data_IF_341170103641
#
_entry.id   IF_341170103641
#
_cell.length_a   1.000
_cell.length_b   1.000
_cell.length_c   1.000
_cell.angle_alpha   90.00
_cell.angle_beta   90.00
_cell.angle_gamma   90.00
#
_symmetry.space_group_name_H-M   'P 1'
#
loop_
_entity.id
_entity.type
_entity.pdbx_description
1 polymer ?
#
# COMPACT_ATOMS: atom_id res chain seq x y z
N UNK A 1 20.79 65.54 11.06
CA UNK A 1 21.44 65.88 10.95
C UNK A 1 22.08 65.19 9.81
N UNK A 2 21.69 64.19 8.61
CA UNK A 2 22.53 63.48 7.86
C UNK A 2 22.88 64.08 6.70
N UNK A 3 24.02 64.51 6.02
CA UNK A 3 24.50 65.91 5.17
C UNK A 3 24.04 65.23 4.11
N UNK A 4 22.92 65.93 3.13
CA UNK A 4 22.38 66.09 1.97
C UNK A 4 23.83 66.06 1.31
N UNK A 5 24.92 65.40 0.68
CA UNK A 5 25.87 65.22 -0.46
C UNK A 5 25.00 65.64 -1.95
N UNK A 6 25.65 67.14 -2.51
CA UNK A 6 24.86 67.24 -3.39
C UNK A 6 24.67 66.12 -5.02
N UNK A 7 23.88 65.80 -5.70
CA UNK A 7 24.40 64.10 -6.27
C UNK A 7 25.67 64.63 -7.72
N UNK A 8 25.88 63.92 -7.35
CA UNK A 8 27.25 64.01 -8.51
C UNK A 8 26.90 63.62 -9.78
N UNK A 9 25.49 63.85 -10.36
CA UNK A 9 25.34 63.87 -11.48
C UNK A 9 23.93 64.85 -11.52
N UNK A 10 24.34 65.91 -11.45
CA UNK A 10 23.00 67.09 -11.71
C UNK A 10 21.83 66.62 -12.57
N UNK A 11 22.04 66.17 -13.37
CA UNK A 11 21.51 65.83 -14.88
C UNK A 11 20.50 64.86 -14.41
N UNK A 12 21.08 63.69 -13.49
CA UNK A 12 20.57 62.72 -13.27
C UNK A 12 19.41 62.84 -11.68
N UNK A 13 20.12 63.83 -11.15
CA UNK A 13 18.98 64.61 -10.37
C UNK A 13 17.65 65.07 -10.81
N UNK A 14 17.98 65.98 -11.67
CA UNK A 14 17.04 66.69 -12.95
C UNK A 14 16.00 65.59 -13.20
N UNK A 15 16.33 64.58 -13.78
CA UNK A 15 15.36 63.85 -14.53
C UNK A 15 14.95 62.89 -13.17
N UNK A 16 15.38 62.04 -12.17
CA UNK A 16 14.51 62.24 -11.30
C UNK A 16 13.57 62.85 -10.79
N UNK A 17 13.74 63.91 -10.55
CA UNK A 17 12.84 65.17 -9.83
C UNK A 17 11.30 65.80 -11.03
N UNK A 18 11.85 65.53 -11.99
CA UNK A 18 10.83 65.34 -13.05
C UNK A 18 9.93 63.89 -13.78
N UNK A 19 10.38 63.14 -12.99
CA UNK A 19 9.99 61.88 -13.14
C UNK A 19 9.35 61.62 -11.43
N UNK A 20 9.53 62.16 -10.18
CA UNK A 20 8.73 62.80 -9.05
C UNK A 20 7.61 63.03 -9.77
N UNK A 21 7.65 64.42 -9.78
CA UNK A 21 6.64 65.59 -10.56
C UNK A 21 5.66 64.21 -11.37
N UNK A 22 6.17 64.05 -13.01
CA UNK A 22 4.79 63.38 -13.68
C UNK A 22 4.18 62.29 -12.54
N UNK A 23 5.13 61.32 -11.65
CA UNK A 23 4.06 60.55 -10.98
C UNK A 23 3.16 61.33 -9.76
N UNK A 24 3.25 62.37 -9.09
CA UNK A 24 2.41 63.17 -8.44
C UNK A 24 1.13 63.26 -9.11
N UNK A 25 1.63 64.29 -10.39
CA UNK A 25 0.74 64.37 -11.13
C UNK A 25 -0.47 63.49 -11.75
N UNK A 26 0.04 62.31 -11.82
CA UNK A 26 -0.89 60.90 -12.21
C UNK A 26 -1.32 60.09 -11.80
N UNK A 27 -1.06 60.47 -9.92
CA UNK A 27 -1.77 60.16 -8.91
C UNK A 27 -2.91 60.60 -8.96
N UNK A 28 -2.67 62.23 -9.07
CA UNK A 28 -3.63 62.93 -8.83
C UNK A 28 -4.86 62.96 -10.02
N UNK A 29 -4.60 62.85 -11.45
CA UNK A 29 -5.46 62.80 -11.29
C UNK A 29 -6.31 61.37 -11.82
N UNK A 30 -5.49 60.14 -11.32
CA UNK A 30 -6.23 59.01 -11.33
C UNK A 30 -7.41 58.80 -9.57
N UNK A 31 -6.66 59.71 -8.59
CA UNK A 31 -7.42 59.77 -7.56
C UNK A 31 -8.91 60.69 -7.72
N UNK A 32 -8.35 61.76 -9.31
CA UNK A 32 -9.48 62.72 -9.29
C UNK A 32 -10.61 61.86 -10.43
N UNK A 33 -9.84 60.85 -10.95
CA UNK A 33 -10.70 59.89 -11.88
C UNK A 33 -11.69 58.95 -10.73
N UNK A 34 -11.06 58.50 -9.95
CA UNK A 34 -12.10 57.84 -9.11
C UNK A 34 -12.78 58.23 -7.94
N UNK A 35 -12.81 59.86 -7.89
CA UNK A 35 -13.79 60.48 -7.04
C UNK A 35 -14.74 60.69 -7.65
N UNK A 36 -15.02 60.68 -9.23
CA UNK A 36 -15.33 60.87 -10.16
C UNK A 36 -16.73 59.59 -9.96
N UNK A 37 -16.32 58.60 -10.36
CA UNK A 37 -16.47 56.99 -10.24
C UNK A 37 -17.24 57.15 -9.48
N UNK A 38 -16.78 57.17 -7.91
CA UNK A 38 -17.83 56.68 -7.05
C UNK A 38 -18.36 58.14 -6.13
N UNK A 39 -18.82 58.74 -6.93
CA UNK A 39 -19.54 59.99 -6.33
C UNK A 39 -20.84 59.66 -6.30
N UNK A 40 -21.68 59.71 -4.75
CA UNK A 40 -22.45 59.53 -4.28
C UNK A 40 -23.66 60.29 -5.34
N UNK A 41 -23.76 61.39 -5.94
CA UNK A 41 -24.46 62.07 -6.76
C UNK A 41 -24.44 61.14 -7.92
N UNK A 42 -25.31 61.00 -8.66
CA UNK A 42 -25.49 60.35 -10.11
C UNK A 42 -25.22 61.62 -11.04
N UNK A 43 -25.66 62.57 -10.84
CA UNK A 43 -25.41 63.61 -12.07
C UNK A 43 -24.09 64.53 -12.26
N UNK A 44 -22.95 63.56 -11.55
CA UNK A 44 -21.34 64.38 -10.83
C UNK A 44 -20.83 62.70 -11.43
N UNK A 45 -21.32 61.34 -11.23
CA UNK A 45 -20.55 60.39 -11.78
C UNK A 45 -20.34 60.51 -13.38
N UNK A 46 -19.29 59.95 -13.71
CA UNK A 46 -18.52 59.87 -15.12
C UNK A 46 -19.54 58.71 -15.46
N UNK A 47 -20.28 58.84 -16.79
CA UNK A 47 -20.60 57.45 -17.32
C UNK A 47 -20.24 56.37 -18.21
N UNK A 48 -20.29 55.03 -18.57
CA UNK A 48 -19.61 54.00 -18.53
C UNK A 48 -18.63 54.50 -20.00
N UNK A 49 -19.20 55.30 -20.45
CA UNK A 49 -17.95 55.32 -22.14
C UNK A 49 -17.26 56.60 -21.78
N UNK A 50 -17.29 57.32 -20.65
CA UNK A 50 -16.04 58.11 -20.06
C UNK A 50 -15.60 57.77 -19.42
N UNK A 51 -16.11 56.27 -18.54
CA UNK A 51 -14.92 55.69 -17.64
C UNK A 51 -13.90 54.94 -18.54
N UNK A 52 -14.21 54.63 -19.71
CA UNK A 52 -13.64 53.68 -20.51
C UNK A 52 -13.00 54.59 -21.65
N UNK A 53 -12.97 55.49 -22.04
CA UNK A 53 -12.66 56.61 -22.53
C UNK A 53 -11.25 57.18 -21.58
N UNK A 54 -11.09 57.23 -20.31
CA UNK A 54 -10.05 57.61 -19.26
C UNK A 54 -8.93 56.71 -19.54
N UNK A 55 -7.58 57.79 -19.78
CA UNK A 55 -6.52 57.45 -19.94
C UNK A 55 -6.29 55.99 -18.83
N UNK A 56 -6.27 56.47 -17.88
CA UNK A 56 -6.25 55.27 -16.92
C UNK A 56 -6.59 53.90 -16.91
N UNK A 57 -7.86 53.96 -17.57
CA UNK A 57 -8.95 52.34 -18.19
C UNK A 57 -8.44 51.87 -19.11
N UNK A 58 -7.88 52.63 -20.13
CA UNK A 58 -7.55 52.57 -21.41
C UNK A 58 -6.47 52.05 -21.48
N UNK A 59 -5.62 52.45 -20.83
CA UNK A 59 -4.28 51.79 -21.08
C UNK A 59 -3.84 50.70 -20.35
N UNK A 60 -4.64 50.21 -18.82
CA UNK A 60 -4.76 49.09 -18.44
C UNK A 60 -5.56 48.25 -18.87
N UNK A 61 -6.63 48.83 -19.61
CA UNK A 61 -7.50 47.54 -20.49
C UNK A 61 -6.82 47.16 -21.64
N UNK A 62 -6.00 47.93 -22.37
CA UNK A 62 -5.06 47.79 -23.71
C UNK A 62 -4.39 46.75 -23.01
N UNK A 63 -3.20 47.17 -21.45
CA UNK A 63 -2.38 46.20 -21.19
C UNK A 63 -2.60 44.64 -21.12
N UNK A 64 -4.15 44.76 -20.94
CA UNK A 64 -4.79 43.36 -20.19
C UNK A 64 -4.94 42.85 -21.85
N UNK A 65 -5.30 43.39 -22.45
CA UNK A 65 -6.34 42.81 -23.99
C UNK A 65 -5.06 42.31 -24.24
N UNK A 66 -3.39 42.81 -24.36
CA UNK A 66 -2.34 42.36 -25.19
C UNK A 66 -1.85 41.39 -24.11
N UNK A 67 -1.98 41.25 -23.23
CA UNK A 67 -1.84 40.31 -22.06
C UNK A 67 -2.75 39.19 -22.78
N UNK A 68 -3.80 38.98 -22.55
CA UNK A 68 -4.85 38.29 -23.33
C UNK A 68 -4.66 38.05 -25.08
N UNK A 69 -4.04 38.57 -25.93
CA UNK A 69 -3.72 38.46 -27.17
C UNK A 69 -2.42 37.57 -26.88
N UNK A 70 -1.22 37.59 -26.23
CA UNK A 70 -0.33 37.00 -25.99
C UNK A 70 -0.83 35.82 -25.18
N UNK A 71 -1.59 35.16 -24.58
CA UNK A 71 -1.94 34.17 -23.73
C UNK A 71 -3.41 33.36 -24.89
N UNK A 72 -3.40 34.26 -25.66
CA UNK A 72 -4.43 33.38 -26.83
C UNK A 72 -3.15 33.11 -27.74
N UNK A 73 -2.61 31.50 -27.06
CA UNK A 73 -1.07 31.67 -27.77
C UNK A 73 -1.35 30.70 -29.00
N UNK A 74 0.02 30.92 -29.57
CA UNK A 74 0.06 29.98 -30.92
C UNK A 74 -0.76 28.90 -31.10
N UNK A 75 -1.37 28.85 -32.15
CA UNK A 75 -2.64 28.50 -32.90
C UNK A 75 -1.78 26.85 -33.14
N UNK A 76 -2.07 25.73 -32.59
CA UNK A 76 -1.52 24.40 -32.74
C UNK A 76 -1.64 23.50 -33.88
N UNK A 77 -1.34 22.66 -34.40
CA UNK A 77 -2.22 21.67 -35.84
C UNK A 77 -2.26 20.41 -35.21
N UNK A 78 -3.31 20.48 -34.83
CA UNK A 78 -3.58 18.19 -34.69
C UNK A 78 -2.47 17.53 -35.72
N UNK A 79 -1.83 16.78 -35.07
CA UNK A 79 -0.86 15.81 -36.11
C UNK A 79 -2.00 14.89 -36.76
N UNK A 80 -3.16 14.25 -36.08
CA UNK A 80 -4.15 13.40 -36.17
C UNK A 80 -5.13 14.00 -37.43
N UNK A 81 -5.75 14.97 -37.14
CA UNK A 81 -7.00 15.61 -37.18
C UNK A 81 -7.23 16.51 -38.59
N UNK A 82 -5.82 17.18 -38.37
CA UNK A 82 -5.33 18.61 -39.03
C UNK A 82 -5.89 19.75 -38.47
N UNK A 83 -6.56 19.73 -37.06
CA UNK A 83 -7.67 20.95 -36.56
C UNK A 83 -6.20 21.88 -36.23
N UNK A 84 -6.56 23.20 -36.91
CA UNK A 84 -5.82 24.42 -36.64
C UNK A 84 -6.04 25.00 -35.30
N UNK A 85 -7.32 24.86 -34.68
CA UNK A 85 -7.85 25.56 -34.25
C UNK A 85 -7.80 25.71 -32.76
N UNK A 86 -6.45 24.63 -32.24
CA UNK A 86 -6.26 24.04 -30.91
C UNK A 86 -5.40 25.16 -29.96
N UNK A 87 -5.64 25.51 -28.84
CA UNK A 87 -4.86 26.22 -28.07
C UNK A 87 -3.78 25.09 -27.57
N UNK A 88 -2.50 25.50 -27.58
CA UNK A 88 -1.03 24.48 -26.52
C UNK A 88 -2.44 23.96 -25.58
N UNK A 89 -2.83 25.15 -24.94
CA UNK A 89 -3.12 24.41 -23.37
C UNK A 89 -4.34 23.58 -23.40
N UNK A 90 -5.23 22.88 -24.73
CA UNK A 90 -5.54 22.14 -24.41
C UNK A 90 -5.14 20.93 -25.14
N UNK A 91 -3.75 21.34 -26.42
CA UNK A 91 -3.92 19.71 -26.83
C UNK A 91 -2.38 18.88 -25.89
N UNK A 92 -2.73 17.71 -26.34
CA UNK A 92 -1.53 16.94 -25.81
C UNK A 92 -0.53 16.74 -26.90
N UNK A 93 0.12 17.02 -26.32
CA UNK A 93 2.45 17.33 -26.76
C UNK A 93 2.60 16.38 -26.68
N UNK A 94 2.97 14.68 -27.57
CA UNK A 94 3.86 14.02 -27.78
C UNK A 94 5.56 13.97 -26.45
N UNK A 95 5.91 13.11 -25.75
CA UNK A 95 7.55 12.95 -25.17
C UNK A 95 8.09 13.74 -26.13
N UNK A 96 8.48 13.15 -27.03
CA UNK A 96 9.41 13.87 -28.62
C UNK A 96 9.08 15.77 -28.69
N UNK A 97 7.96 15.84 -28.51
CA UNK A 97 7.52 17.47 -29.00
C UNK A 97 7.25 17.16 -30.51
N UNK A 98 7.02 16.28 -30.97
CA UNK A 98 6.88 17.13 -32.76
C UNK A 98 5.58 16.56 -32.92
N UNK A 99 4.86 15.87 -32.24
CA UNK A 99 3.53 15.49 -32.35
C UNK A 99 2.75 16.39 -31.74
N UNK A 100 1.46 16.81 -31.80
CA UNK A 100 0.52 17.52 -31.18
C UNK A 100 -0.94 16.69 -31.33
N UNK A 101 -2.18 16.54 -30.17
CA UNK A 101 -3.21 15.93 -30.56
C UNK A 101 -4.17 16.97 -29.93
N UNK A 102 -5.02 16.63 -30.41
CA UNK A 102 -6.17 17.62 -30.25
C UNK A 102 -6.78 16.22 -29.30
N UNK A 103 -7.64 16.84 -27.98
CA UNK A 103 -8.39 15.89 -26.84
C UNK A 103 -9.12 14.57 -27.77
N UNK A 104 -10.35 14.73 -28.50
CA UNK A 104 -10.63 13.94 -29.24
C UNK A 104 -9.66 12.73 -29.76
N UNK A 105 -8.91 13.07 -30.41
CA UNK A 105 -7.52 12.54 -31.12
C UNK A 105 -7.06 11.65 -30.48
N UNK A 106 -6.67 12.39 -29.04
CA UNK A 106 -5.95 11.88 -28.50
C UNK A 106 -6.07 10.78 -27.31
N UNK A 107 -7.62 11.12 -26.84
CA UNK A 107 -8.43 10.34 -25.76
C UNK A 107 -8.61 8.90 -26.98
N UNK A 108 -9.20 8.62 -28.33
CA UNK A 108 -9.29 7.81 -29.12
C UNK A 108 -7.72 6.88 -29.42
N UNK A 109 -6.75 7.72 -29.28
CA UNK A 109 -5.22 6.96 -29.43
C UNK A 109 -5.14 6.26 -27.56
N UNK A 110 -5.77 6.86 -26.42
CA UNK A 110 -5.48 6.01 -25.70
C UNK A 110 -6.79 4.79 -24.93
N UNK A 111 -8.19 4.71 -25.81
CA UNK A 111 -8.49 4.17 -25.67
C UNK A 111 -8.50 2.96 -26.49
N UNK A 112 -7.62 3.40 -28.21
CA UNK A 112 -7.09 2.08 -28.64
C UNK A 112 -6.00 1.61 -28.29
N UNK A 113 -5.39 2.06 -27.35
CA UNK A 113 -3.95 1.12 -26.79
C UNK A 113 -4.57 0.62 -25.43
N UNK A 114 -5.25 1.19 -24.97
CA UNK A 114 -5.77 0.35 -23.61
C UNK A 114 -6.84 -1.28 -23.80
N UNK A 115 -7.38 -0.96 -25.10
CA UNK A 115 -7.69 -2.47 -25.80
C UNK A 115 -6.92 -3.07 -26.41
N UNK A 116 -5.71 -2.73 -27.16
CA UNK A 116 -4.70 -3.26 -27.79
C UNK A 116 -4.09 -4.29 -26.47
N UNK A 117 -3.68 -5.56 -26.74
CA UNK A 117 -2.96 -6.83 -26.18
C UNK A 117 -1.82 -7.30 -26.16
N UNK A 118 -0.74 -6.19 -26.67
CA UNK A 118 0.52 -6.41 -27.41
C UNK A 118 1.59 -6.05 -26.22
N UNK A 119 2.61 -6.40 -26.22
CA UNK A 119 3.94 -6.28 -24.85
C UNK A 119 3.95 -5.04 -24.61
N UNK A 120 3.64 -3.91 -25.18
CA UNK A 120 3.51 -2.94 -24.61
C UNK A 120 2.06 -2.65 -23.44
N UNK A 121 1.37 -2.91 -24.11
CA UNK A 121 0.23 -3.43 -23.19
C UNK A 121 0.01 -3.87 -22.07
N UNK A 122 1.06 -4.77 -21.66
CA UNK A 122 1.17 -5.47 -20.68
C UNK A 122 1.57 -4.49 -19.63
N UNK A 123 2.59 -3.93 -20.25
CA UNK A 123 2.97 -3.02 -18.99
C UNK A 123 1.91 -1.36 -18.52
N UNK A 124 0.71 -1.46 -19.42
CA UNK A 124 -0.34 -0.81 -19.84
C UNK A 124 0.42 0.69 -20.06
N UNK A 125 1.04 1.28 -20.89
CA UNK A 125 1.69 2.27 -21.00
C UNK A 125 1.03 3.05 -22.43
N UNK A 126 0.63 3.97 -22.51
CA UNK A 126 0.16 5.11 -23.89
C UNK A 126 1.40 5.46 -24.59
N UNK A 127 1.73 5.45 -25.58
CA UNK A 127 2.51 5.71 -26.27
C UNK A 127 2.02 6.59 -27.33
N UNK A 128 2.64 7.34 -28.20
CA UNK A 128 2.13 8.20 -29.08
C UNK A 128 2.47 7.56 -30.52
N UNK A 129 1.53 7.30 -31.26
CA UNK A 129 0.90 6.44 -32.61
C UNK A 129 1.96 6.91 -33.50
N UNK A 130 2.38 8.41 -33.82
CA UNK A 130 3.02 8.52 -34.83
C UNK A 130 4.79 8.67 -34.44
N UNK A 131 5.43 8.09 -32.82
CA UNK A 131 6.41 8.42 -33.13
C UNK A 131 6.98 7.08 -32.38
N UNK A 132 8.11 6.57 -33.38
CA UNK A 132 8.47 5.57 -32.77
C UNK A 132 9.54 5.41 -32.02
N UNK A 133 9.41 6.57 -30.91
CA UNK A 133 9.71 6.82 -29.09
C UNK A 133 9.47 5.50 -28.46
N UNK A 134 10.27 5.14 -27.60
CA UNK A 134 9.72 4.28 -26.57
C UNK A 134 9.43 4.66 -25.07
N UNK A 135 9.03 6.25 -25.29
CA UNK A 135 9.16 7.19 -24.17
C UNK A 135 7.40 7.14 -24.26
N UNK A 136 6.69 6.53 -22.96
CA UNK A 136 5.37 6.77 -22.87
C UNK A 136 4.98 7.99 -22.49
N UNK A 137 3.15 8.60 -22.60
CA UNK A 137 2.98 9.84 -21.85
C UNK A 137 3.06 9.66 -20.55
N UNK A 138 3.28 10.70 -19.60
CA UNK A 138 3.12 10.68 -18.47
C UNK A 138 1.51 10.50 -17.93
N UNK A 139 1.26 9.88 -16.45
CA UNK A 139 -0.22 10.18 -16.34
C UNK A 139 -0.70 11.31 -16.22
N UNK A 140 0.12 12.26 -15.87
CA UNK A 140 -0.73 13.77 -16.18
C UNK A 140 -1.26 14.42 -16.97
N UNK A 141 -0.34 13.56 -17.83
CA UNK A 141 -0.69 13.97 -19.42
C UNK A 141 -2.35 13.52 -20.19
N UNK A 142 -1.91 11.75 -19.66
CA UNK A 142 -3.18 11.28 -19.85
C UNK A 142 -4.35 11.64 -19.21
N UNK A 143 -4.20 12.10 -17.83
CA UNK A 143 -5.68 12.36 -16.68
C UNK A 143 -6.24 14.10 -17.57
N UNK A 144 -5.05 14.57 -17.44
CA UNK A 144 -5.68 16.33 -18.12
C UNK A 144 -6.10 16.31 -19.35
N UNK A 145 -5.66 15.44 -20.74
CA UNK A 145 -6.08 15.37 -22.16
C UNK A 145 -7.10 14.19 -22.36
N UNK A 146 -7.13 13.52 -21.47
CA UNK A 146 -7.88 11.97 -21.97
C UNK A 146 -8.77 11.65 -20.93
N UNK A 147 -9.64 12.54 -20.18
CA UNK A 147 -10.27 12.45 -18.63
C UNK A 147 -11.50 10.97 -19.04
N UNK A 148 -12.22 10.97 -20.25
CA UNK A 148 -12.82 10.13 -20.11
C UNK A 148 -12.31 8.62 -20.12
N UNK A 149 -11.22 8.34 -21.59
CA UNK A 149 -10.17 7.20 -21.05
C UNK A 149 -9.65 6.90 -19.87
N UNK A 150 -9.19 8.16 -19.20
CA UNK A 150 -8.19 7.93 -17.96
C UNK A 150 -9.13 6.70 -16.74
N UNK A 151 -9.91 6.47 -16.34
CA UNK A 151 -10.37 5.54 -15.53
C UNK A 151 -10.17 4.21 -16.40
N UNK A 152 -10.12 3.54 -17.47
CA UNK A 152 -10.11 2.40 -18.85
C UNK A 152 -8.41 2.49 -18.42
N UNK A 153 -7.95 3.24 -18.48
CA UNK A 153 -6.64 2.90 -18.61
C UNK A 153 -6.06 2.92 -17.05
N UNK A 154 -6.05 3.49 -16.10
CA UNK A 154 -5.93 3.08 -14.81
C UNK A 154 -6.14 1.81 -14.42
N UNK A 155 -7.62 1.17 -15.08
CA UNK A 155 -8.17 -0.44 -14.23
C UNK A 155 -6.98 -1.25 -15.50
N UNK A 156 -6.83 -1.08 -16.54
CA UNK A 156 -5.94 -1.62 -17.36
C UNK A 156 -4.39 -1.84 -16.64
N UNK A 157 -3.90 -1.00 -16.37
CA UNK A 157 -2.84 -0.25 -15.94
C UNK A 157 -2.48 -1.32 -14.48
N UNK A 158 -3.64 -1.47 -13.02
CA UNK A 158 -3.83 -2.23 -11.96
C UNK A 158 -4.11 -3.85 -12.35
N UNK A 159 -4.51 -4.25 -13.67
CA UNK A 159 -4.43 -5.53 -14.00
C UNK A 159 -3.13 -5.67 -14.61
N UNK A 160 -2.39 -5.15 -15.56
CA UNK A 160 -0.86 -5.67 -15.78
C UNK A 160 -0.03 -5.71 -14.65
N UNK A 161 0.06 -4.95 -13.59
CA UNK A 161 0.57 -4.76 -12.70
C UNK A 161 0.50 -6.10 -11.87
N UNK A 162 -0.98 -6.44 -11.37
CA UNK A 162 -1.50 -7.50 -10.81
C UNK A 162 -0.99 -8.88 -11.67
N UNK A 163 -1.02 -9.16 -12.83
CA UNK A 163 -0.41 -10.30 -13.57
C UNK A 163 0.97 -9.94 -13.49
N UNK A 164 1.61 -9.35 -13.31
CA UNK A 164 2.85 -9.27 -13.18
C UNK A 164 3.48 -9.64 -11.61
N UNK A 165 2.71 -9.33 -10.85
CA UNK A 165 3.23 -9.77 -9.64
C UNK A 165 2.51 -11.56 -9.13
N UNK A 166 1.68 -11.66 -9.78
CA UNK A 166 1.41 -13.16 -9.88
C UNK A 166 2.38 -13.95 -10.61
N UNK A 167 3.01 -13.60 -11.96
CA UNK A 167 3.84 -14.76 -12.84
C UNK A 167 5.10 -14.31 -11.71
N UNK A 168 5.46 -13.11 -11.10
CA UNK A 168 6.75 -13.18 -10.03
C UNK A 168 6.48 -14.26 -9.11
N UNK A 169 5.32 -13.93 -8.36
CA UNK A 169 5.04 -14.96 -7.48
C UNK A 169 4.74 -16.71 -8.17
N UNK A 170 3.89 -16.68 -8.84
CA UNK A 170 4.32 -18.58 -9.48
C UNK A 170 5.53 -19.14 -9.88
N UNK A 171 6.31 -17.76 -10.21
CA UNK A 171 7.90 -18.39 -11.04
C UNK A 171 8.78 -18.66 -9.19
N UNK A 172 8.56 -17.75 -8.09
CA UNK A 172 9.57 -18.14 -6.66
C UNK A 172 8.42 -19.48 -6.08
N UNK A 173 6.83 -19.62 -6.11
CA UNK A 173 6.66 -20.63 -6.01
C UNK A 173 7.07 -22.04 -6.23
N UNK A 174 7.78 -21.88 -8.10
CA UNK A 174 8.00 -22.94 -8.74
C UNK A 174 9.50 -23.46 -8.19
N UNK A 175 10.13 -22.63 -8.30
CA UNK A 175 11.38 -22.30 -7.47
C UNK A 175 11.60 -23.15 -6.01
N UNK A 176 10.61 -22.97 -5.77
CA UNK A 176 10.64 -23.09 -3.46
C UNK A 176 10.26 -24.98 -3.82
N UNK A 177 9.14 -25.23 -4.76
CA UNK A 177 8.51 -26.54 -5.33
C UNK A 177 9.87 -27.10 -5.36
N UNK A 178 10.30 -27.06 -7.10
CA UNK A 178 11.60 -27.93 -7.09
C UNK A 178 12.66 -28.44 -6.26
N UNK A 179 13.20 -26.68 -5.14
CA UNK A 179 14.09 -27.21 -4.27
C UNK A 179 13.51 -28.32 -3.24
N UNK A 180 12.65 -28.48 -2.87
CA UNK A 180 11.55 -29.39 -1.77
C UNK A 180 11.79 -30.46 -2.14
N UNK A 181 11.55 -30.62 -3.91
CA UNK A 181 11.31 -31.99 -4.33
C UNK A 181 12.73 -32.34 -4.62
N UNK A 182 13.82 -31.62 -5.02
CA UNK A 182 14.93 -32.31 -4.99
C UNK A 182 15.91 -32.47 -3.81
N UNK A 183 15.25 -32.03 -2.57
CA UNK A 183 15.66 -32.63 -1.21
C UNK A 183 15.14 -33.87 -1.16
N UNK A 184 13.56 -33.77 -0.81
CA UNK A 184 12.99 -35.19 -0.57
C UNK A 184 13.87 -36.12 -1.58
N UNK A 185 13.89 -35.89 -2.71
CA UNK A 185 14.26 -37.11 -3.58
C UNK A 185 16.01 -37.24 -3.13
N UNK A 186 16.62 -36.54 -2.88
CA UNK A 186 18.18 -36.82 -2.23
C UNK A 186 18.10 -37.48 -1.15
N UNK A 187 17.01 -37.34 -0.12
CA UNK A 187 17.19 -38.09 1.49
C UNK A 187 17.02 -39.51 1.09
N UNK A 188 18.45 -40.15 1.95
CA UNK A 188 18.29 -41.38 1.96
C UNK A 188 16.65 -41.83 2.66
N UNK A 189 16.95 -43.00 2.44
CA UNK A 189 15.65 -43.86 3.22
C UNK A 189 16.02 -43.86 4.90
N UNK A 190 16.98 -43.64 5.34
CA UNK A 190 17.06 -43.46 6.91
C UNK A 190 16.83 -41.69 6.92
N UNK A 191 16.99 -41.04 6.18
CA UNK A 191 16.95 -39.59 6.90
C UNK A 191 15.18 -38.99 6.18
N UNK A 192 14.43 -40.17 5.67
CA UNK A 192 12.96 -39.83 5.42
C UNK A 192 12.67 -40.33 6.19
N UNK A 193 12.69 -41.31 6.76
CA UNK A 193 12.40 -42.10 8.00
C UNK A 193 12.57 -41.15 9.31
N UNK A 194 13.50 -40.78 9.60
CA UNK A 194 13.64 -39.78 10.72
C UNK A 194 13.15 -38.38 10.61
N UNK A 195 12.85 -38.26 9.57
CA UNK A 195 12.01 -37.19 9.22
C UNK A 195 10.96 -36.70 9.56
N UNK A 196 9.84 -38.19 8.94
CA UNK A 196 8.27 -38.54 9.09
C UNK A 196 8.20 -38.96 10.87
N UNK A 197 9.33 -39.38 11.60
CA UNK A 197 9.17 -39.51 12.61
C UNK A 197 9.55 -38.32 13.83
N UNK A 198 10.32 -37.36 13.17
CA UNK A 198 10.16 -36.29 14.01
C UNK A 198 9.24 -35.26 13.56
N UNK A 199 8.74 -35.52 12.63
CA UNK A 199 6.98 -34.74 12.19
C UNK A 199 6.24 -35.20 13.28
N UNK A 200 6.23 -36.81 13.72
CA UNK A 200 5.37 -37.27 14.46
C UNK A 200 5.18 -36.83 15.89
N UNK A 201 6.88 -37.25 16.21
CA UNK A 201 6.92 -36.41 17.73
C UNK A 201 6.85 -35.16 18.05
N UNK A 202 7.37 -34.38 17.16
CA UNK A 202 6.91 -32.46 17.44
C UNK A 202 4.80 -32.64 17.19
N UNK A 203 4.01 -32.92 16.53
CA UNK A 203 3.48 -32.67 15.97
C UNK A 203 1.87 -33.78 17.08
N UNK A 204 2.38 -34.84 17.29
CA UNK A 204 1.23 -35.61 18.03
C UNK A 204 2.07 -35.96 20.03
N UNK A 205 2.87 -35.91 20.20
CA UNK A 205 3.98 -36.72 21.02
C UNK A 205 3.53 -34.96 21.78
N UNK A 206 5.04 -34.11 21.69
CA UNK A 206 5.15 -32.63 22.32
C UNK A 206 3.91 -31.48 21.68
N UNK A 207 2.80 -31.70 21.32
CA UNK A 207 1.92 -31.23 21.45
C UNK A 207 0.65 -31.58 22.49
N UNK A 208 0.21 -30.88 23.29
CA UNK A 208 -0.88 -31.10 24.05
C UNK A 208 -2.08 -31.07 23.33
N UNK A 209 -2.96 -32.24 23.20
CA UNK A 209 -4.09 -31.88 22.10
C UNK A 209 -4.87 -32.49 23.22
N UNK A 210 -6.32 -32.11 23.27
CA UNK A 210 -7.48 -33.40 23.64
C UNK A 210 -7.99 -34.41 22.97
N UNK A 211 -7.75 -35.16 24.36
CA UNK A 211 -7.19 -36.98 24.33
C UNK A 211 -8.84 -37.82 23.17
N UNK A 212 -9.70 -36.43 22.89
CA UNK A 212 -11.17 -36.81 22.35
C UNK A 212 -10.95 -36.67 20.71
N UNK A 213 -11.22 -34.80 20.94
CA UNK A 213 -10.60 -34.88 19.17
C UNK A 213 -9.51 -34.31 18.63
N UNK A 214 -8.21 -34.73 19.29
CA UNK A 214 -7.21 -34.23 19.33
C UNK A 214 -6.77 -33.00 18.85
N UNK A 215 -8.11 -31.77 18.81
CA UNK A 215 -6.92 -30.54 18.98
C UNK A 215 -6.14 -30.43 19.32
N UNK A 216 -4.72 -29.43 19.14
CA UNK A 216 -3.94 -28.64 20.18
C UNK A 216 -4.69 -27.24 21.10
N UNK A 217 -4.12 -26.95 22.16
CA UNK A 217 -4.42 -25.83 22.71
C UNK A 217 -3.31 -25.52 23.64
N UNK A 218 -2.81 -23.73 22.85
CA UNK A 218 -1.78 -23.23 23.59
C UNK A 218 -1.71 -22.79 24.71
N UNK A 219 -3.50 -22.12 25.07
CA UNK A 219 -3.04 -21.09 26.41
C UNK A 219 -3.51 -21.76 27.32
N UNK A 220 -3.17 -21.63 28.56
CA UNK A 220 -3.41 -21.86 30.07
C UNK A 220 -3.82 -21.28 30.43
N UNK A 221 -5.48 -21.44 31.05
CA UNK A 221 -5.96 -20.50 32.39
C UNK A 221 -6.12 -20.77 33.09
N UNK A 222 -5.06 -21.47 34.77
CA UNK A 222 -4.81 -21.36 35.53
C UNK A 222 -5.86 -22.86 36.26
N UNK A 223 -7.26 -23.13 35.56
CA UNK A 223 -7.98 -24.30 36.11
C UNK A 223 -7.47 -25.29 35.15
N UNK A 224 -6.85 -26.56 36.27
CA UNK A 224 -6.51 -28.41 35.38
C UNK A 224 -7.86 -29.04 34.95
N UNK A 225 -9.14 -28.40 35.38
CA UNK A 225 -10.09 -29.07 34.68
C UNK A 225 -10.42 -28.18 33.55
N UNK A 226 -9.86 -29.34 32.20
CA UNK A 226 -9.71 -28.94 31.31
C UNK A 226 -11.42 -29.55 30.30
N UNK A 227 -12.21 -28.08 29.90
CA UNK A 227 -12.86 -28.22 28.72
C UNK A 227 -12.29 -28.35 26.93
N UNK A 228 -12.86 -28.72 26.52
CA UNK A 228 -12.22 -29.17 24.90
C UNK A 228 -13.19 -27.55 24.40
N UNK A 229 -12.73 -26.43 24.26
CA UNK A 229 -13.68 -25.28 24.03
C UNK A 229 -14.71 -24.77 22.72
N UNK A 230 -15.94 -25.27 23.41
CA UNK A 230 -17.18 -25.71 21.84
C UNK A 230 -17.01 -23.98 21.23
N UNK A 231 -16.48 -22.99 21.36
CA UNK A 231 -17.04 -21.62 21.29
C UNK A 231 -15.84 -21.05 19.92
N UNK A 232 -16.84 -20.63 18.76
CA UNK A 232 -15.85 -20.55 18.00
C UNK A 232 -16.39 -20.45 16.46
N UNK A 233 -16.52 -19.69 15.77
CA UNK A 233 -17.60 -19.72 14.42
C UNK A 233 -16.29 -20.31 13.31
N UNK A 234 -15.48 -21.00 13.34
CA UNK A 234 -14.58 -21.53 12.40
C UNK A 234 -14.36 -22.74 12.76
N UNK A 235 -12.98 -23.47 11.94
CA UNK A 235 -13.09 -24.96 11.81
C UNK A 235 -12.34 -25.35 12.92
N UNK A 236 -11.88 -24.65 14.28
CA UNK A 236 -11.33 -24.57 15.71
C UNK A 236 -12.47 -25.03 16.42
N UNK A 237 -13.53 -25.23 16.22
CA UNK A 237 -14.07 -25.84 17.28
C UNK A 237 -14.19 -27.01 18.27
N UNK A 238 -13.59 -27.21 19.47
CA UNK A 238 -13.75 -27.96 20.12
C UNK A 238 -14.29 -29.42 20.69
N UNK A 239 -14.24 -30.15 20.88
CA UNK A 239 -15.73 -31.41 21.07
C UNK A 239 -16.30 -31.12 22.26
N UNK A 240 -16.11 -29.59 23.46
CA UNK A 240 -16.64 -29.91 24.52
C UNK A 240 -16.09 -31.48 25.68
N UNK A 241 -15.46 -32.00 25.69
CA UNK A 241 -14.87 -32.94 26.21
C UNK A 241 -13.94 -32.39 27.45
N UNK A 242 -14.31 -32.91 28.10
CA UNK A 242 -13.56 -32.81 29.66
C UNK A 242 -12.74 -33.54 29.77
N UNK A 243 -11.65 -32.75 30.58
CA UNK A 243 -10.22 -33.78 31.02
C UNK A 243 -9.54 -33.02 31.82
N UNK A 244 -8.62 -34.21 32.92
CA UNK A 244 -7.94 -33.89 33.21
C UNK A 244 -6.79 -32.89 32.88
N UNK A 245 -5.99 -31.04 33.45
CA UNK A 245 -4.68 -30.92 33.11
C UNK A 245 -3.75 -32.24 32.93
N UNK A 246 -3.61 -32.74 34.33
CA UNK A 246 -2.41 -33.35 35.02
C UNK A 246 -2.52 -34.54 33.93
N UNK A 247 -3.33 -35.39 33.53
CA UNK A 247 -3.16 -36.56 33.24
C UNK A 247 -3.92 -37.09 31.81
N UNK A 248 -4.44 -35.99 31.54
CA UNK A 248 -5.20 -35.87 30.34
C UNK A 248 -6.20 -37.01 29.88
N UNK A 249 -6.77 -37.91 31.17
CA UNK A 249 -7.99 -38.94 31.25
C UNK A 249 -9.03 -37.69 31.22
N UNK A 250 -10.51 -38.18 30.29
CA UNK A 250 -11.66 -38.35 29.98
C UNK A 250 -11.95 -37.92 31.26
N UNK A 251 -13.14 -36.52 31.42
CA UNK A 251 -13.48 -36.95 33.03
C UNK A 251 -15.17 -36.25 32.56
N UNK A 252 -15.84 -36.77 33.76
CA UNK A 252 -17.47 -36.48 33.20
C UNK A 252 -17.79 -34.76 34.14
N UNK A 253 -18.87 -34.50 34.02
CA UNK A 253 -19.11 -33.09 34.50
C UNK A 253 -18.85 -33.01 36.40
N UNK A 254 -19.37 -33.53 36.90
CA UNK A 254 -19.64 -33.88 38.08
C UNK A 254 -18.25 -34.27 38.55
N UNK A 255 -17.36 -35.49 37.97
CA UNK A 255 -15.83 -35.88 38.61
C UNK A 255 -14.88 -35.18 38.48
N UNK A 256 -15.01 -34.01 37.19
CA UNK A 256 -13.68 -32.95 36.82
C UNK A 256 -13.05 -32.72 37.92
N UNK A 257 -13.78 -32.02 38.63
CA UNK A 257 -12.64 -31.50 39.80
C UNK A 257 -12.01 -31.64 40.72
N UNK A 258 -13.26 -32.91 41.02
CA UNK A 258 -12.71 -34.05 42.21
C UNK A 258 -11.39 -34.94 41.44
N UNK A 259 -11.61 -35.12 40.41
CA UNK A 259 -10.45 -35.98 39.75
C UNK A 259 -9.12 -35.06 39.67
N UNK A 260 -8.86 -33.89 38.85
CA UNK A 260 -7.96 -32.66 39.16
C UNK A 260 -7.62 -32.62 40.58
N UNK A 261 -7.88 -32.52 41.78
CA UNK A 261 -7.72 -32.37 42.95
C UNK A 261 -7.21 -33.78 43.46
N UNK A 262 -7.75 -34.42 42.97
CA UNK A 262 -6.85 -35.83 43.89
C UNK A 262 -6.28 -36.94 42.58
N UNK A 263 -5.23 -36.16 41.77
CA UNK A 263 -5.07 -36.60 40.45
C UNK A 263 -3.44 -37.60 40.73
N UNK A 264 -3.08 -38.70 40.56
CA UNK A 264 -1.33 -39.17 40.77
C UNK A 264 -0.42 -38.25 39.90
N UNK A 265 -1.07 -37.07 38.83
CA UNK A 265 -0.10 -36.57 38.76
C UNK A 265 -0.08 -35.19 38.63
N UNK A 266 -0.72 -34.68 39.53
CA UNK A 266 -0.92 -33.70 40.36
C UNK A 266 0.25 -33.06 41.21
N UNK A 267 1.09 -32.22 40.67
CA UNK A 267 1.92 -31.54 41.06
C UNK A 267 2.27 -30.30 42.09
N UNK A 268 0.87 -29.53 41.99
CA UNK A 268 0.72 -28.48 43.26
C UNK A 268 0.11 -29.20 44.14
N UNK A 269 0.19 -30.52 44.48
CA UNK A 269 -0.24 -31.24 46.05
C UNK A 269 -1.63 -31.65 45.98
N UNK A 270 -2.48 -32.33 46.69
CA UNK A 270 -3.50 -33.36 47.13
C UNK A 270 -4.74 -31.98 47.21
N UNK A 271 -5.78 -32.00 46.79
CA UNK A 271 -6.67 -30.74 47.44
C UNK A 271 -6.82 -29.65 46.05
N UNK A 272 -5.34 -29.29 45.29
CA UNK A 272 -5.24 -28.29 44.18
C UNK A 272 -6.00 -28.03 43.24
N UNK A 273 -6.96 -27.29 42.73
CA UNK A 273 -7.17 -27.25 41.35
C UNK A 273 -6.71 -26.71 40.49
N UNK A 274 -6.23 -24.96 40.77
CA UNK A 274 -5.01 -24.43 40.31
C UNK A 274 -3.88 -24.71 40.62
N UNK A 275 -3.19 -24.43 39.57
CA UNK A 275 -1.35 -24.39 39.91
C UNK A 275 -0.58 -23.39 38.77
N UNK A 276 0.78 -23.02 39.11
CA UNK A 276 1.67 -22.53 38.36
C UNK A 276 1.53 -22.93 36.72
N UNK A 277 1.73 -22.83 35.69
CA UNK A 277 2.01 -23.01 34.19
C UNK A 277 3.68 -24.09 34.10
N UNK A 278 4.47 -23.28 35.28
CA UNK A 278 5.56 -24.14 35.28
C UNK A 278 5.22 -25.63 35.87
N UNK A 279 4.24 -25.54 36.63
CA UNK A 279 4.16 -27.15 37.10
C UNK A 279 3.04 -28.07 36.17
N UNK A 280 2.46 -27.47 35.50
CA UNK A 280 1.65 -28.05 34.17
C UNK A 280 2.70 -28.36 33.01
N UNK A 281 3.97 -27.53 32.69
CA UNK A 281 5.22 -27.80 31.71
C UNK A 281 5.84 -29.21 32.48
N UNK A 282 6.19 -28.92 33.85
CA UNK A 282 7.11 -29.97 34.18
C UNK A 282 6.21 -31.22 34.18
N UNK A 283 4.79 -31.29 34.33
CA UNK A 283 3.67 -32.40 34.32
C UNK A 283 3.98 -33.03 33.03
N UNK A 284 4.07 -32.09 32.15
CA UNK A 284 4.00 -32.28 30.33
C UNK A 284 4.65 -32.85 30.33
N UNK A 285 5.80 -32.68 30.73
CA UNK A 285 7.75 -32.97 30.41
C UNK A 285 7.72 -34.42 30.88
N UNK A 286 6.91 -34.86 31.56
CA UNK A 286 7.08 -35.97 32.70
C UNK A 286 6.22 -37.36 31.62
N UNK A 287 5.70 -36.83 30.86
CA UNK A 287 4.31 -37.44 30.28
C UNK A 287 4.87 -37.43 28.45
N UNK A 288 5.80 -36.69 27.55
CA UNK A 288 6.18 -36.66 26.72
C UNK A 288 7.68 -37.56 27.28
N UNK A 289 7.92 -37.24 28.23
CA UNK A 289 9.62 -38.56 28.26
C UNK A 289 8.28 -39.83 28.20
N UNK A 290 7.91 -40.11 28.86
CA UNK A 290 7.27 -41.57 28.55
C UNK A 290 6.52 -41.89 27.05
N UNK A 291 6.16 -40.71 26.71
CA UNK A 291 5.02 -41.41 25.49
C UNK A 291 6.51 -41.37 24.48
N UNK A 292 7.56 -40.55 24.09
CA UNK A 292 8.63 -40.48 23.96
C UNK A 292 9.71 -41.88 23.77
N UNK A 293 9.77 -42.52 24.97
CA UNK A 293 10.45 -43.88 25.17
C UNK A 293 9.38 -44.73 24.73
N UNK A 294 8.10 -45.36 24.84
CA UNK A 294 7.49 -46.03 24.36
C UNK A 294 7.12 -45.75 22.46
N UNK A 295 7.22 -44.24 21.71
CA UNK A 295 7.60 -44.38 20.61
C UNK A 295 8.78 -44.99 20.06
N UNK A 296 9.91 -44.82 20.63
CA UNK A 296 10.80 -45.18 20.35
C UNK A 296 11.41 -46.58 20.46
N UNK A 297 10.51 -47.22 21.55
CA UNK A 297 10.50 -48.37 21.41
C UNK A 297 9.82 -49.09 20.34
N UNK A 298 8.48 -48.08 19.75
CA UNK A 298 7.64 -48.68 19.16
C UNK A 298 8.17 -48.69 17.47
N UNK A 299 8.96 -47.58 17.09
CA UNK A 299 9.87 -47.56 16.13
C UNK A 299 10.76 -49.20 15.14
N UNK A 300 11.71 -49.50 16.77
CA UNK A 300 11.99 -50.47 16.65
C UNK A 300 13.47 -50.63 15.36
N UNK A 301 13.56 -49.47 15.44
CA UNK A 301 14.53 -49.37 14.41
C UNK A 301 15.75 -48.37 14.85
N UNK A 302 17.08 -49.15 15.73
CA UNK A 302 18.16 -48.49 16.35
C UNK A 302 18.79 -47.41 15.53
N UNK A 303 18.96 -47.30 14.08
CA UNK A 303 19.54 -46.21 13.62
C UNK A 303 18.47 -45.18 13.57
N UNK A 304 17.39 -45.17 13.46
CA UNK A 304 16.47 -43.87 13.15
C UNK A 304 16.33 -43.32 15.02
N UNK A 305 16.53 -44.27 15.73
CA UNK A 305 16.22 -43.99 17.45
C UNK A 305 17.69 -43.29 17.87
N UNK A 306 18.62 -43.52 16.86
CA UNK A 306 20.19 -43.07 17.49
C UNK A 306 20.06 -41.48 16.87
N UNK A 307 19.91 -41.32 15.84
CA UNK A 307 19.49 -39.81 15.26
C UNK A 307 18.63 -38.80 15.44
N UNK A 308 17.62 -39.48 16.16
CA UNK A 308 16.52 -38.63 16.66
C UNK A 308 17.11 -38.49 18.28
N UNK A 309 17.58 -39.28 18.75
CA UNK A 309 18.22 -38.71 20.31
C UNK A 309 19.41 -37.55 19.71
N UNK A 310 19.68 -37.90 19.46
CA UNK A 310 20.94 -36.51 18.43
C UNK A 310 19.98 -35.21 18.43
N UNK A 311 19.55 -35.07 18.65
CA UNK A 311 18.36 -33.67 18.39
C UNK A 311 17.93 -32.65 19.79
N UNK A 312 19.14 -32.06 19.95
CA UNK A 312 19.12 -31.38 21.29
C UNK A 312 17.59 -30.58 21.60
N UNK A 313 16.74 -30.73 20.69
CA UNK A 313 15.06 -30.36 21.22
C UNK A 313 14.74 -31.25 21.95
N UNK A 314 15.51 -32.76 22.00
CA UNK A 314 15.16 -33.79 22.65
C UNK A 314 15.53 -34.58 23.98
N UNK A 315 16.88 -33.76 23.98
CA UNK A 315 17.65 -34.10 24.88
C UNK A 315 17.03 -33.58 26.39
N UNK A 316 16.51 -32.65 26.52
CA UNK A 316 15.46 -32.29 27.60
C UNK A 316 14.66 -33.77 27.92
N UNK A 317 14.38 -34.36 27.23
CA UNK A 317 13.41 -35.45 27.69
C UNK A 317 14.23 -37.02 27.56
N UNK A 318 15.19 -36.95 27.83
CA UNK A 318 16.01 -38.30 27.71
C UNK A 318 16.01 -38.30 29.10
#
# INVERSE_FOLDING_TARGET
PRGDQAPSDPAAWLRRQRDHLRLRDAAAETEAFLARLLARDPSVRASASEALSDPFVSESLQAQLAALEEKVGSAVVCSTCGDETLRESEAARCPSGDHVFCPECFTHSVEVQVKDQTAAAKEMVIHCSYCGTKTPFPDETIARHAPTAFGDYLRGRETALAAKLDQEKTAEYKVKLQQELEKLQSMSDLERRVTVARAHIETNILVTRCPHCGKAFDEWSACFAVTCSRDGNGPDIGCGTRFCGWCLTKCTAEDHHRHVSNCRHNLAGRGELFSDIKLFHESNKRRWRQALQDYFVQLGDPAVVAQLRQNPAYSDYQ
#
